data_IF_945212543029
#
_entry.id   IF_945212543029
#
_cell.length_a   1.000
_cell.length_b   1.000
_cell.length_c   1.000
_cell.angle_alpha   90.00
_cell.angle_beta   90.00
_cell.angle_gamma   90.00
#
_symmetry.space_group_name_H-M   'P 1'
#
loop_
_entity.id
_entity.type
_entity.pdbx_description
1 polymer ?
#
# COMPACT_ATOMS: atom_id res chain seq x y z
N UNK A 1 1.68 6.86 -0.33
CA UNK A 1 1.51 8.39 -1.02
C UNK A 1 0.80 9.11 -0.73
N UNK A 2 1.28 10.65 -1.04
CA UNK A 2 0.17 11.59 -0.61
C UNK A 2 0.53 12.35 -2.33
N UNK A 3 -1.12 12.79 -2.26
CA UNK A 3 -1.79 13.75 -3.85
C UNK A 3 -1.97 14.96 -3.32
N UNK A 4 -1.71 16.65 -3.61
CA UNK A 4 -2.24 17.62 -3.32
C UNK A 4 -3.24 18.02 -4.82
N UNK A 5 -4.39 18.30 -3.48
CA UNK A 5 -5.36 18.80 -4.94
C UNK A 5 -5.29 20.37 -4.82
N UNK A 6 -5.96 21.22 -5.28
CA UNK A 6 -5.94 22.57 -5.78
C UNK A 6 -6.30 22.97 -4.14
N UNK A 7 -5.31 24.19 -3.66
CA UNK A 7 -5.66 24.60 -2.34
C UNK A 7 -4.93 24.17 -0.86
N UNK A 8 -5.01 24.12 -0.02
CA UNK A 8 -4.68 23.52 0.76
C UNK A 8 -5.08 21.51 0.73
N UNK A 9 -6.14 21.14 0.04
CA UNK A 9 -6.53 19.68 0.24
C UNK A 9 -5.73 18.63 0.03
N UNK A 10 -5.46 17.89 0.30
CA UNK A 10 -4.72 16.54 -0.26
C UNK A 10 -5.36 15.21 -0.11
N UNK A 11 -4.61 14.45 -0.33
CA UNK A 11 -4.88 12.22 -0.30
C UNK A 11 -3.76 12.07 -0.04
N UNK A 12 -3.91 11.44 1.06
CA UNK A 12 -3.08 10.42 2.01
C UNK A 12 -3.43 8.73 1.38
N UNK A 13 -2.62 8.12 0.97
CA UNK A 13 -3.21 6.74 0.20
C UNK A 13 -1.97 5.65 0.63
N UNK A 14 -2.67 4.64 1.51
CA UNK A 14 -1.80 3.65 2.05
C UNK A 14 -2.09 2.02 1.11
N UNK A 15 -0.98 1.53 0.53
CA UNK A 15 -1.37 0.38 -0.21
C UNK A 15 -0.36 -1.10 0.15
N UNK A 16 -1.34 -1.95 -0.26
CA UNK A 16 -0.73 -3.79 -0.26
C UNK A 16 -0.80 -4.35 -1.07
N UNK A 17 0.35 -4.54 -1.73
CA UNK A 17 0.45 -5.58 -2.85
C UNK A 17 0.35 -7.17 -2.02
N UNK A 18 -0.20 -7.92 -2.36
CA UNK A 18 -0.33 -9.04 -2.18
C UNK A 18 -0.37 -10.36 -2.57
N UNK A 19 0.85 -10.92 -2.98
CA UNK A 19 1.28 -12.57 -3.70
C UNK A 19 0.53 -13.95 -2.97
N UNK A 20 0.66 -14.68 -3.23
CA UNK A 20 0.41 -16.49 -3.24
C UNK A 20 0.53 -17.10 -4.15
N UNK A 21 1.46 -18.02 -4.15
CA UNK A 21 1.55 -18.66 -5.37
C UNK A 21 0.39 -19.82 -5.81
N UNK A 22 -0.08 -19.90 -6.32
CA UNK A 22 -1.43 -20.44 -7.59
C UNK A 22 -2.47 -19.71 -6.99
N UNK A 23 -2.12 -18.20 -6.51
CA UNK A 23 -3.27 -17.39 -6.81
C UNK A 23 -3.17 -15.86 -7.13
N UNK A 24 -3.85 -15.51 -8.11
CA UNK A 24 -3.74 -14.38 -8.37
C UNK A 24 -3.52 -13.18 -7.18
N UNK A 25 -2.52 -12.19 -8.04
CA UNK A 25 -2.06 -10.95 -7.21
C UNK A 25 -3.54 -10.10 -6.82
N UNK A 26 -3.12 -10.06 -5.52
CA UNK A 26 -4.13 -8.78 -4.94
C UNK A 26 -3.29 -7.52 -4.58
N UNK A 27 -4.09 -6.26 -4.35
CA UNK A 27 -4.30 -5.06 -4.02
C UNK A 27 -5.00 -4.74 -2.72
N UNK A 28 -4.90 -4.15 -2.27
CA UNK A 28 -5.70 -3.62 -0.87
C UNK A 28 -5.25 -1.96 -0.62
N UNK A 29 -6.29 -1.15 -0.47
CA UNK A 29 -5.84 0.03 -0.15
C UNK A 29 -6.81 0.84 0.70
N UNK A 30 -5.60 1.79 1.18
CA UNK A 30 -6.93 2.91 1.87
C UNK A 30 -6.77 4.61 1.83
N UNK A 31 -7.45 5.03 1.69
CA UNK A 31 -7.58 6.84 1.11
C UNK A 31 -8.16 7.01 2.32
N UNK A 32 -7.59 8.15 2.54
CA UNK A 32 -7.62 9.46 3.36
C UNK A 32 -7.80 10.63 2.89
N UNK A 33 -9.20 12.01 2.84
CA UNK A 33 -8.89 12.62 2.34
C UNK A 33 -8.96 13.69 3.92
N UNK A 34 -8.29 15.25 3.19
CA UNK A 34 -7.75 15.55 4.21
C UNK A 34 -7.95 17.38 3.23
N UNK A 35 -9.21 17.85 3.85
CA UNK A 35 -9.22 18.96 3.44
C UNK A 35 -9.25 20.63 3.50
N UNK A 36 -7.92 20.06 4.15
CA UNK A 36 -7.19 21.84 5.03
C UNK A 36 -8.00 22.10 6.26
N UNK A 37 -9.03 21.62 6.65
CA UNK A 37 -9.68 22.10 8.22
C UNK A 37 -9.19 21.73 9.05
N UNK A 38 -9.35 22.60 10.15
CA UNK A 38 -8.42 22.09 11.59
C UNK A 38 -9.24 20.65 12.19
N UNK A 39 -8.40 19.75 12.62
CA UNK A 39 -9.08 18.63 13.12
C UNK A 39 -9.31 17.93 12.39
N UNK A 40 -8.77 17.81 11.31
CA UNK A 40 -8.44 16.43 10.38
C UNK A 40 -7.43 15.69 10.35
N UNK A 41 -7.42 14.66 10.21
CA UNK A 41 -6.55 13.84 10.13
C UNK A 41 -5.36 14.43 8.51
N UNK A 42 -4.34 14.39 8.87
CA UNK A 42 -3.92 14.68 7.07
C UNK A 42 -3.09 13.43 6.82
N UNK A 43 -2.15 12.28 7.52
CA UNK A 43 -1.96 11.28 7.26
C UNK A 43 -2.42 10.18 8.01
N UNK A 44 -2.70 8.92 6.89
CA UNK A 44 -2.99 7.44 7.62
C UNK A 44 -2.37 7.82 8.91
N UNK A 45 -3.05 6.50 9.86
CA UNK A 45 -2.63 6.44 11.42
C UNK A 45 -2.39 4.74 11.12
N UNK A 46 -1.55 4.61 12.19
CA UNK A 46 -1.25 3.12 12.83
C UNK A 46 -2.21 2.48 12.74
N UNK A 47 -3.69 2.49 13.17
CA UNK A 47 -4.94 1.77 12.52
C UNK A 47 -5.43 1.67 11.50
N UNK A 48 -5.39 2.89 10.74
CA UNK A 48 -5.51 2.84 9.13
C UNK A 48 -4.41 1.75 8.38
N UNK A 49 -3.16 1.96 8.98
CA UNK A 49 -2.06 0.77 8.27
C UNK A 49 -2.41 -0.63 8.93
N UNK A 50 -2.36 -0.66 10.21
CA UNK A 50 -3.15 -2.05 10.51
C UNK A 50 -4.01 -2.73 10.01
N UNK A 51 -5.57 -2.49 10.19
CA UNK A 51 -7.02 -2.56 9.69
C UNK A 51 -6.38 -3.07 8.27
N UNK A 52 -5.78 -2.31 7.14
CA UNK A 52 -4.84 -2.71 5.72
C UNK A 52 -4.53 -4.38 5.80
N UNK A 53 -3.85 -4.20 6.54
CA UNK A 53 -2.99 -5.55 6.93
C UNK A 53 -4.16 -6.69 7.17
N UNK A 54 -5.07 -6.74 8.19
CA UNK A 54 -5.95 -7.18 8.70
C UNK A 54 -6.98 -7.83 7.52
N UNK A 55 -7.96 -6.34 6.75
CA UNK A 55 -8.17 -6.58 5.45
C UNK A 55 -7.51 -7.55 4.48
N UNK A 56 -5.99 -7.62 4.15
CA UNK A 56 -5.94 -8.56 3.39
C UNK A 56 -5.79 -9.73 4.00
N UNK A 57 -5.36 -10.00 5.29
CA UNK A 57 -5.23 -11.51 6.04
C UNK A 57 -6.46 -12.08 5.72
N UNK A 58 -7.87 -11.05 6.07
CA UNK A 58 -9.30 -11.81 5.94
C UNK A 58 -9.54 -12.19 4.03
N UNK A 59 -8.96 -11.24 3.20
CA UNK A 59 -9.37 -11.42 1.76
C UNK A 59 -8.00 -12.79 1.35
N UNK A 60 -6.72 -13.31 1.90
CA UNK A 60 -6.33 -14.37 1.55
C UNK A 60 -6.31 -15.42 2.39
N UNK A 61 -6.48 -15.91 3.27
CA UNK A 61 -6.87 -16.09 4.73
C UNK A 61 -5.75 -17.80 5.06
N UNK A 62 -4.76 -17.21 5.27
CA UNK A 62 -3.40 -17.07 5.00
C UNK A 62 -2.63 -16.28 6.14
N UNK A 63 -1.43 -16.64 6.71
CA UNK A 63 -0.45 -16.05 7.37
C UNK A 63 0.38 -14.99 6.47
N UNK A 64 0.63 -14.04 6.57
CA UNK A 64 1.57 -12.76 6.27
C UNK A 64 2.67 -12.64 6.46
N UNK A 65 3.48 -12.42 5.58
CA UNK A 65 4.86 -12.23 5.43
C UNK A 65 5.08 -10.75 4.67
N UNK A 66 5.07 -9.65 5.42
CA UNK A 66 4.94 -8.38 5.25
C UNK A 66 6.59 -7.18 5.22
N UNK A 67 7.01 -7.63 4.00
CA UNK A 67 8.04 -6.25 3.61
C UNK A 67 7.31 -4.88 3.37
N UNK A 68 7.91 -3.98 4.19
CA UNK A 68 7.72 -2.42 4.41
C UNK A 68 9.08 -1.78 4.65
N UNK A 69 8.70 -0.90 3.94
CA UNK A 69 9.75 0.81 4.69
C UNK A 69 10.16 1.15 5.97
N UNK A 70 10.52 1.86 6.23
CA UNK A 70 10.67 2.05 7.71
C UNK A 70 10.22 3.87 7.89
N UNK A 71 8.51 3.93 7.66
CA UNK A 71 8.13 5.29 7.64
C UNK A 71 7.90 5.36 9.26
N UNK A 72 7.61 6.62 9.59
CA UNK A 72 7.88 6.78 10.94
C UNK A 72 6.43 6.14 11.74
N UNK A 73 5.38 6.09 11.41
CA UNK A 73 4.11 5.53 11.74
C UNK A 73 4.06 3.75 11.56
N UNK A 74 5.25 3.18 10.83
CA UNK A 74 5.25 1.92 10.25
C UNK A 74 6.32 1.26 11.49
N UNK A 75 7.07 2.36 12.05
CA UNK A 75 8.32 1.86 13.27
C UNK A 75 7.69 2.26 14.58
N UNK A 76 6.87 3.17 14.58
CA UNK A 76 6.01 3.41 15.91
C UNK A 76 5.65 2.35 16.88
N UNK A 77 6.24 2.56 18.46
CA UNK A 77 5.78 1.84 19.79
C UNK A 77 4.59 1.13 19.50
N UNK A 78 3.58 2.01 18.91
CA UNK A 78 1.98 1.63 18.90
C UNK A 78 1.83 0.81 17.82
N UNK A 79 2.57 1.01 16.58
CA UNK A 79 2.79 -0.14 15.28
C UNK A 79 3.09 -1.19 15.84
N UNK A 80 4.44 -1.15 16.85
CA UNK A 80 4.89 -2.94 17.16
C UNK A 80 3.56 -3.42 18.28
N UNK A 81 3.20 -3.04 18.68
CA UNK A 81 2.32 -3.27 19.67
C UNK A 81 0.89 -4.28 19.43
N UNK A 82 0.48 -3.53 17.96
CA UNK A 82 -0.14 -3.54 17.06
C UNK A 82 0.00 -4.95 16.58
N UNK A 83 1.45 -5.10 16.16
CA UNK A 83 1.69 -6.14 15.20
C UNK A 83 1.87 -7.39 16.07
N UNK A 84 2.60 -7.18 17.32
CA UNK A 84 2.60 -8.01 18.20
C UNK A 84 1.11 -9.04 18.79
N UNK A 85 -0.26 -7.92 18.97
CA UNK A 85 -1.24 -8.68 18.74
C UNK A 85 -1.40 -9.50 17.79
N UNK A 86 -0.95 -9.94 16.43
CA UNK A 86 -1.15 -10.74 15.40
C UNK A 86 -0.28 -12.26 15.35
N UNK A 87 -0.66 -13.34 15.61
CA UNK A 87 0.74 -14.58 15.56
C UNK A 87 0.52 -14.76 14.34
N UNK A 88 -0.60 -14.40 13.31
CA UNK A 88 -0.29 -14.48 11.70
C UNK A 88 0.80 -13.59 11.09
N UNK A 89 1.21 -12.68 11.40
CA UNK A 89 1.70 -11.57 10.93
C UNK A 89 3.42 -11.57 10.88
N UNK A 90 3.98 -12.08 10.58
CA UNK A 90 5.42 -12.18 10.28
C UNK A 90 5.68 -10.38 9.43
N UNK A 91 6.91 -9.63 10.20
CA UNK A 91 6.87 -8.35 9.18
C UNK A 91 8.80 -8.28 9.34
N UNK A 92 9.19 -7.82 8.07
CA UNK A 92 10.62 -7.62 7.51
C UNK A 92 10.64 -6.30 7.34
N UNK A 93 11.71 -5.09 7.77
CA UNK A 93 11.43 -3.89 7.72
C UNK A 93 12.44 -3.78 6.58
N UNK A 94 12.49 -3.24 5.69
CA UNK A 94 13.61 -2.78 4.89
C UNK A 94 14.67 -2.12 5.32
N UNK A 95 16.14 -2.00 4.74
CA UNK A 95 16.65 -1.23 4.75
C UNK A 95 16.57 0.75 4.79
N UNK A 96 16.76 1.47 5.40
CA UNK A 96 17.11 3.05 5.00
C UNK A 96 17.63 3.02 3.46
N UNK A 97 16.55 3.74 2.13
CA UNK A 97 16.87 4.14 1.39
C UNK A 97 16.40 2.72 -0.07
N UNK A 98 15.86 1.60 0.30
CA UNK A 98 15.73 0.69 -0.54
C UNK A 98 14.57 0.48 -1.29
N UNK A 99 14.06 1.89 -1.91
CA UNK A 99 12.89 1.91 -2.51
C UNK A 99 12.20 0.80 -3.27
N UNK A 100 13.85 0.41 -4.22
CA UNK A 100 13.55 -0.75 -5.47
C UNK A 100 12.95 -1.75 -4.63
N UNK A 101 13.23 -2.57 -3.26
CA UNK A 101 12.49 -3.86 -2.91
C UNK A 101 11.46 -3.12 -2.43
N UNK A 102 10.65 -2.44 -2.52
CA UNK A 102 9.14 -1.95 -1.99
C UNK A 102 8.69 -2.13 -3.00
N UNK A 103 7.84 -2.83 -3.38
CA UNK A 103 6.53 -3.49 -4.93
C UNK A 103 5.90 -2.18 -4.76
N UNK A 104 5.28 -1.54 -3.73
CA UNK A 104 4.34 -0.42 -3.85
C UNK A 104 5.08 0.85 -3.93
N UNK A 105 6.22 0.97 -4.31
CA UNK A 105 6.54 2.33 -5.11
C UNK A 105 6.65 2.19 -6.34
N UNK A 106 6.36 1.27 -6.71
CA UNK A 106 6.24 1.10 -8.36
C UNK A 106 4.85 1.29 -8.63
N UNK A 107 4.16 0.89 -7.61
CA UNK A 107 2.54 1.34 -7.97
C UNK A 107 2.25 2.54 -7.99
N UNK A 108 3.19 2.91 -6.94
CA UNK A 108 2.86 5.18 -6.58
C UNK A 108 3.15 5.59 -8.13
N UNK A 109 4.46 5.23 -8.36
CA UNK A 109 4.90 5.46 -9.71
C UNK A 109 4.03 5.60 -11.10
N UNK A 110 3.29 4.12 -10.93
CA UNK A 110 2.10 3.45 -11.73
C UNK A 110 1.20 5.10 -11.76
N UNK A 111 0.97 4.83 -10.75
CA UNK A 111 -0.43 6.12 -10.17
C UNK A 111 -0.22 7.03 -10.66
N UNK A 112 0.72 7.88 -9.92
CA UNK A 112 1.67 9.22 -10.22
C UNK A 112 2.05 9.60 -12.00
N UNK A 113 2.28 8.94 -12.69
CA UNK A 113 2.31 8.80 -13.85
C UNK A 113 0.96 9.17 -14.69
N UNK A 114 0.24 8.32 -14.28
CA UNK A 114 -0.71 8.24 -14.89
C UNK A 114 -1.99 9.63 -14.58
N UNK A 115 -1.43 10.42 -13.43
CA UNK A 115 -2.06 11.66 -12.78
C UNK A 115 -1.26 12.94 -13.52
N UNK A 116 -0.29 12.60 -13.98
CA UNK A 116 1.11 13.75 -14.02
C UNK A 116 0.64 14.65 -15.50
N UNK A 117 -0.48 14.02 -16.18
CA UNK A 117 -1.36 14.94 -16.96
C UNK A 117 -2.36 16.15 -16.62
N UNK A 118 -2.90 15.65 -15.28
CA UNK A 118 -3.68 16.74 -14.86
C UNK A 118 -3.86 18.18 -13.87
N UNK A 119 -4.25 18.67 -14.86
CA UNK A 119 -3.46 20.25 -14.10
C UNK A 119 -4.44 20.79 -13.12
N UNK A 120 -4.30 20.91 -11.79
CA UNK A 120 -4.44 21.58 -10.63
C UNK A 120 -6.41 21.14 -10.62
N UNK A 121 -6.68 19.69 -10.58
CA UNK A 121 -7.68 19.59 -10.44
C UNK A 121 -8.49 19.74 -8.83
N UNK A 122 -9.65 19.57 -8.59
CA UNK A 122 -10.52 20.32 -7.74
C UNK A 122 -10.38 18.68 -6.71
N UNK A 123 -10.66 18.77 -5.50
CA UNK A 123 -10.25 17.33 -4.28
C UNK A 123 -11.02 16.53 -4.82
N UNK A 124 -12.62 17.00 -4.88
CA UNK A 124 -13.16 15.73 -4.70
C UNK A 124 -13.11 14.99 -6.05
N UNK A 125 -12.55 15.65 -7.27
CA UNK A 125 -12.00 15.27 -8.53
C UNK A 125 -11.19 14.29 -8.60
N UNK A 126 -9.82 14.39 -7.82
CA UNK A 126 -8.62 14.27 -7.48
C UNK A 126 -8.82 12.57 -6.88
N UNK A 127 -9.74 12.78 -5.50
CA UNK A 127 -10.09 11.05 -5.18
C UNK A 127 -10.67 10.43 -6.21
N UNK A 128 -12.03 10.94 -6.81
CA UNK A 128 -12.20 9.91 -7.45
C UNK A 128 -11.62 9.42 -8.73
N UNK A 129 -10.27 10.42 -9.26
CA UNK A 129 -9.13 9.56 -9.90
C UNK A 129 -8.53 8.56 -9.43
N UNK A 130 -7.99 8.91 -8.10
CA UNK A 130 -7.42 8.09 -7.51
C UNK A 130 -8.08 6.71 -6.87
N UNK A 131 -9.45 6.95 -6.56
CA UNK A 131 -9.32 5.86 -6.33
C UNK A 131 -9.94 4.82 -7.52
N UNK A 132 -10.48 5.33 -8.97
CA UNK A 132 -10.68 4.62 -10.11
C UNK A 132 -8.99 4.25 -10.17
N UNK A 133 -8.18 4.70 -10.40
CA UNK A 133 -6.88 4.15 -11.20
C UNK A 133 -6.61 2.85 -10.36
N UNK A 134 -7.03 3.19 -8.89
CA UNK A 134 -6.20 1.72 -8.09
C UNK A 134 -7.46 0.99 -7.64
N UNK A 135 -8.88 1.25 -8.13
CA UNK A 135 -9.89 -0.02 -8.52
C UNK A 135 -9.39 -0.57 -9.56
N UNK A 136 -9.06 -0.05 -10.95
CA UNK A 136 -8.48 -0.78 -12.23
C UNK A 136 -7.66 -1.67 -11.82
N UNK A 137 -5.96 -1.19 -11.19
CA UNK A 137 -5.33 -1.69 -11.00
C UNK A 137 -5.59 -3.60 -10.03
N UNK A 138 -6.82 -2.92 -8.94
CA UNK A 138 -7.06 -4.03 -8.25
C UNK A 138 -7.43 -5.32 -9.10
N UNK A 139 -8.14 -4.91 -10.86
CA UNK A 139 -8.20 -5.96 -11.61
C UNK A 139 -7.20 -6.09 -12.69
N UNK A 140 -6.25 -5.91 -12.56
CA UNK A 140 -5.43 -6.31 -13.35
C UNK A 140 -3.84 -6.76 -12.62
N UNK A 141 -3.96 -8.28 -12.45
CA UNK A 141 -3.24 -8.86 -11.83
C UNK A 141 -1.61 -8.70 -12.67
N UNK A 142 -1.65 -8.88 -13.41
CA UNK A 142 -0.39 -9.09 -15.04
C UNK A 142 0.97 -7.46 -14.27
N UNK A 143 0.03 -6.64 -14.61
CA UNK A 143 0.27 -5.59 -13.71
C UNK A 143 1.14 -5.35 -12.49
N UNK A 144 0.53 -5.96 -11.49
CA UNK A 144 0.95 -6.19 -9.81
C UNK A 144 2.20 -7.06 -10.23
N UNK A 145 1.87 -8.18 -10.90
CA UNK A 145 2.99 -9.47 -10.88
C UNK A 145 4.43 -8.67 -11.63
N UNK A 146 4.36 -7.60 -12.29
CA UNK A 146 5.37 -7.02 -12.94
C UNK A 146 5.89 -5.76 -11.96
N UNK A 147 4.76 -5.71 -10.96
CA UNK A 147 5.25 -4.50 -9.84
C UNK A 147 6.42 -5.57 -8.96
N UNK A 148 5.78 -6.28 -8.29
CA UNK A 148 6.71 -7.37 -7.54
C UNK A 148 7.81 -7.78 -8.42
N UNK A 149 8.01 -8.41 -9.75
CA UNK A 149 9.00 -8.72 -10.46
C UNK A 149 10.01 -7.50 -10.36
N UNK A 150 9.67 -6.58 -10.92
CA UNK A 150 10.97 -4.83 -10.56
C UNK A 150 11.25 -5.00 -9.04
N UNK A 151 10.98 -5.96 -7.84
CA UNK A 151 11.54 -5.52 -6.72
C UNK A 151 12.93 -6.78 -6.90
N UNK A 152 13.08 -7.62 -7.50
CA UNK A 152 13.73 -9.06 -7.65
C UNK A 152 14.17 -9.68 -6.99
N UNK A 153 12.58 -9.83 -5.54
CA UNK A 153 12.56 -10.85 -4.77
C UNK A 153 12.05 -11.78 -4.75
N UNK A 154 12.71 -12.58 -5.12
CA UNK A 154 11.65 -14.25 -5.39
C UNK A 154 11.55 -14.53 -4.39
N UNK A 155 10.07 -15.36 -4.49
CA UNK A 155 10.11 -16.74 -3.40
C UNK A 155 10.46 -17.79 -3.90
N UNK A 156 11.59 -17.83 -3.14
CA UNK A 156 12.30 -19.67 -3.16
C UNK A 156 11.23 -20.26 -2.22
N UNK A 157 10.35 -20.99 -3.58
CA UNK A 157 9.07 -21.98 -2.45
C UNK A 157 10.06 -23.44 -2.79
N UNK A 158 10.11 -23.96 -1.07
CA UNK A 158 10.61 -25.35 -0.77
C UNK A 158 10.19 -26.29 -1.91
N UNK A 159 10.70 -27.06 -2.55
CA UNK A 159 10.34 -28.01 -3.53
C UNK A 159 8.68 -28.85 -2.64
N UNK A 160 7.26 -28.77 -3.23
CA UNK A 160 6.66 -29.58 -2.74
C UNK A 160 7.22 -31.06 -1.92
N UNK A 161 7.06 -31.02 -0.32
CA UNK A 161 7.50 -32.50 0.79
C UNK A 161 6.71 -33.38 -0.30
N UNK A 162 7.83 -34.86 -0.83
CA UNK A 162 6.79 -35.50 -0.94
C UNK A 162 5.66 -36.43 -0.59
#
# INVERSE_FOLDING_TARGET
MKVCGRGSGQISVAGLIGMRPGSRTRLCHRILRHSGRKGEHRSLSEHDCIGLIDGMHHLVRAPIVLVRDRLNTHVSHAMRDLIGARDWLTVFVLPAYAPDLNAVEYLWAHVKRSLANLTSVALDRLEALVRNRLKRLQYRSEILDGFLAGTGLSLDLPPPSP
#
